data_IF_005517882345
#
_entry.id   IF_005517882345
#
_cell.length_a   1.000
_cell.length_b   1.000
_cell.length_c   1.000
_cell.angle_alpha   90.00
_cell.angle_beta   90.00
_cell.angle_gamma   90.00
#
_symmetry.space_group_name_H-M   'P 1'
#
loop_
_entity.id
_entity.type
_entity.pdbx_description
1 polymer ?
#
# COMPACT_ATOMS: atom_id res chain seq x y z
N UNK A 1 -3.90 -2.09 -15.91
CA UNK A 1 -3.47 -1.25 -14.88
C UNK A 1 -2.60 -2.34 -13.78
N UNK A 2 -1.32 -2.44 -14.50
CA UNK A 2 -0.47 -3.40 -14.00
C UNK A 2 -0.24 -3.54 -12.71
N UNK A 3 -0.09 -4.84 -11.60
CA UNK A 3 0.29 -5.21 -10.55
C UNK A 3 0.71 -4.17 -9.60
N UNK A 4 1.59 -3.19 -10.16
CA UNK A 4 2.21 -2.07 -9.81
C UNK A 4 1.93 -0.84 -8.80
N UNK A 5 0.44 -0.89 -9.13
CA UNK A 5 -0.59 0.14 -8.49
C UNK A 5 -1.22 -0.26 -7.26
N UNK A 6 -1.02 -1.61 -7.12
CA UNK A 6 -1.56 -2.09 -6.34
C UNK A 6 -0.07 -2.23 -4.60
N UNK A 7 1.08 -2.14 -5.36
CA UNK A 7 2.24 -1.94 -4.83
C UNK A 7 2.51 -0.67 -4.60
N UNK A 8 2.01 0.49 -4.99
CA UNK A 8 2.25 2.04 -4.39
C UNK A 8 0.89 1.90 -3.39
N UNK A 9 -0.25 1.82 -3.30
CA UNK A 9 -1.36 1.94 -2.64
C UNK A 9 -1.28 0.69 -1.80
N UNK A 10 -0.51 -0.32 -1.97
CA UNK A 10 -0.36 -1.48 -0.59
C UNK A 10 0.75 -0.72 0.08
N UNK A 11 2.01 0.01 -0.25
CA UNK A 11 3.07 0.49 0.45
C UNK A 11 2.18 1.50 1.38
N UNK A 12 1.50 2.26 0.81
CA UNK A 12 0.68 3.58 2.02
C UNK A 12 -0.26 2.79 2.82
N UNK A 13 -0.93 2.06 2.31
CA UNK A 13 -2.04 1.46 3.45
C UNK A 13 -1.23 0.63 4.28
N UNK A 14 -0.31 0.13 4.12
CA UNK A 14 0.38 -1.30 5.20
C UNK A 14 1.20 -0.61 6.44
N UNK A 15 1.74 0.85 5.83
CA UNK A 15 2.37 1.44 6.93
C UNK A 15 1.43 3.05 7.33
N UNK A 16 0.30 3.39 7.33
CA UNK A 16 -0.52 4.26 7.46
C UNK A 16 0.08 5.27 8.53
N UNK A 17 1.08 5.96 8.25
CA UNK A 17 1.92 6.89 8.84
C UNK A 17 1.15 8.33 9.44
N UNK A 18 1.10 8.70 10.55
CA UNK A 18 0.88 10.01 10.59
C UNK A 18 1.80 11.20 10.24
N UNK A 19 1.68 11.87 9.17
CA UNK A 19 2.44 12.52 8.36
C UNK A 19 2.56 14.31 8.97
N UNK A 20 3.19 15.11 9.13
CA UNK A 20 3.17 15.81 9.82
C UNK A 20 2.79 17.27 8.71
N UNK A 21 1.94 18.14 8.86
CA UNK A 21 1.43 18.55 7.67
C UNK A 21 2.12 20.10 7.75
N UNK A 22 2.41 20.26 6.38
CA UNK A 22 3.03 21.36 5.98
C UNK A 22 1.91 22.18 5.38
N UNK A 23 1.87 23.80 5.33
CA UNK A 23 0.93 24.46 4.50
C UNK A 23 1.51 24.76 2.89
N UNK A 24 2.05 24.28 3.04
CA UNK A 24 2.91 24.88 1.32
C UNK A 24 2.42 23.89 -0.13
N UNK A 25 1.92 22.78 0.57
CA UNK A 25 1.83 21.97 -0.08
C UNK A 25 0.34 20.87 0.15
N UNK A 26 -0.37 21.42 -0.98
CA UNK A 26 -1.91 20.51 -1.31
C UNK A 26 -2.05 19.64 -1.42
N UNK A 27 -1.04 18.72 -2.27
CA UNK A 27 -1.08 17.89 -2.82
C UNK A 27 -1.15 16.33 -1.78
N UNK A 28 0.47 16.81 -0.98
CA UNK A 28 0.81 16.17 0.17
C UNK A 28 -0.23 15.92 1.15
N UNK A 29 -0.78 17.26 1.88
CA UNK A 29 -1.80 16.95 2.62
C UNK A 29 -2.61 16.27 2.36
N UNK A 30 -3.38 16.30 0.96
CA UNK A 30 -4.44 15.66 0.29
C UNK A 30 -4.25 13.62 0.84
N UNK A 31 -3.21 13.66 0.24
CA UNK A 31 -2.61 12.25 1.10
C UNK A 31 -2.57 11.77 1.96
N UNK A 32 -1.75 12.63 2.48
CA UNK A 32 -1.63 12.68 4.24
C UNK A 32 -2.87 12.22 4.63
N UNK A 33 -4.19 13.31 4.63
CA UNK A 33 -5.27 12.96 5.38
C UNK A 33 -6.46 11.66 4.39
N UNK A 34 -5.60 11.14 3.40
CA UNK A 34 -6.59 10.26 3.32
C UNK A 34 -6.04 9.01 3.67
N UNK A 35 -4.58 8.66 4.13
CA UNK A 35 -3.54 7.85 4.94
C UNK A 35 -3.94 7.72 6.21
N UNK A 36 -3.97 9.32 7.31
CA UNK A 36 -4.92 9.48 8.22
C UNK A 36 -6.13 8.50 8.89
N UNK A 37 -6.77 8.58 7.60
CA UNK A 37 -8.06 7.96 7.65
C UNK A 37 -7.85 6.54 7.83
N UNK A 38 -7.08 5.82 7.68
CA UNK A 38 -6.17 4.46 7.62
C UNK A 38 -6.52 4.18 9.54
N UNK A 39 -7.31 3.19 10.23
CA UNK A 39 -6.90 3.08 11.82
C UNK A 39 -6.18 2.02 11.57
N UNK A 40 -4.59 2.53 11.65
CA UNK A 40 -3.48 1.55 11.74
C UNK A 40 -3.51 0.99 13.21
N UNK A 41 -3.55 1.50 14.02
CA UNK A 41 -3.34 0.89 15.71
C UNK A 41 -4.57 -0.17 15.64
N UNK A 42 -5.81 -0.09 14.89
CA UNK A 42 -6.67 -1.12 14.95
C UNK A 42 -6.35 -2.82 14.09
N UNK A 43 -5.66 -1.91 12.67
CA UNK A 43 -5.24 -2.93 11.52
C UNK A 43 -3.85 -3.44 12.47
N UNK A 44 -3.25 -2.81 13.02
CA UNK A 44 -1.72 -3.77 14.11
C UNK A 44 -2.42 -4.74 15.18
N UNK A 45 -3.45 -4.21 15.86
CA UNK A 45 -4.12 -5.19 17.23
C UNK A 45 -4.69 -6.36 16.44
N UNK A 46 -5.20 -6.20 14.96
CA UNK A 46 -5.95 -7.60 14.80
C UNK A 46 -4.45 -8.41 14.06
N UNK A 47 -3.56 -7.41 13.55
CA UNK A 47 -2.31 -8.77 12.95
C UNK A 47 -1.47 -9.51 14.14
N UNK A 48 -1.31 -8.62 15.60
CA UNK A 48 -1.14 -9.18 16.60
C UNK A 48 -2.12 -10.57 17.31
N UNK A 49 -3.25 -10.28 17.14
CA UNK A 49 -3.79 -10.73 17.54
C UNK A 49 -4.13 -12.51 16.89
N UNK A 50 -3.83 -11.99 15.55
CA UNK A 50 -3.51 -13.39 14.53
C UNK A 50 -2.61 -14.21 14.87
N UNK A 51 -1.13 -13.56 14.96
CA UNK A 51 -0.22 -13.91 15.40
C UNK A 51 0.03 -14.55 16.72
N UNK A 52 -0.51 -14.55 17.25
CA UNK A 52 -1.13 -15.26 18.65
C UNK A 52 -1.45 -16.48 18.43
N UNK A 53 -2.53 -16.78 17.13
CA UNK A 53 -3.06 -18.21 16.89
C UNK A 53 -2.82 -18.57 15.79
N UNK A 54 -1.86 -18.23 14.90
CA UNK A 54 -1.89 -18.28 13.67
C UNK A 54 0.11 -18.61 13.37
N UNK A 55 0.51 -20.00 12.35
CA UNK A 55 2.11 -19.78 12.61
C UNK A 55 2.16 -18.98 11.58
N UNK A 56 1.54 -19.02 10.40
CA UNK A 56 1.92 -18.65 8.99
C UNK A 56 2.14 -16.70 9.65
N UNK A 57 0.80 -16.47 10.28
CA UNK A 57 1.01 -14.85 10.55
C UNK A 57 1.95 -14.69 11.62
N UNK A 58 2.57 -15.50 12.41
CA UNK A 58 3.32 -15.49 13.36
C UNK A 58 4.52 -15.15 12.92
N UNK A 59 4.80 -15.74 11.74
CA UNK A 59 5.98 -16.21 11.00
C UNK A 59 6.33 -14.87 9.91
N UNK A 60 4.99 -14.42 9.34
CA UNK A 60 5.53 -13.06 9.04
C UNK A 60 5.79 -12.24 9.44
N UNK A 61 5.45 -11.76 10.81
CA UNK A 61 5.08 -10.50 11.79
C UNK A 61 6.82 -10.92 11.98
N UNK A 62 7.76 -12.26 12.24
CA UNK A 62 8.76 -11.86 12.53
C UNK A 62 9.75 -12.03 11.18
N UNK A 63 9.45 -12.56 10.43
CA UNK A 63 9.98 -11.76 9.33
C UNK A 63 10.38 -10.27 8.65
N UNK A 64 9.01 -9.44 9.12
CA UNK A 64 8.83 -8.23 8.66
C UNK A 64 9.39 -7.52 9.76
N UNK A 65 9.95 -7.90 11.11
CA UNK A 65 10.54 -7.62 11.86
C UNK A 65 12.10 -7.84 11.97
N UNK A 66 12.52 -8.89 11.06
CA UNK A 66 13.58 -9.14 11.04
C UNK A 66 14.58 -8.57 10.16
N UNK A 67 15.83 -8.43 10.02
CA UNK A 67 17.03 -7.33 9.71
C UNK A 67 17.52 -7.71 8.08
N UNK A 68 16.80 -9.11 7.64
CA UNK A 68 16.66 -9.39 6.53
C UNK A 68 15.80 -8.13 5.53
N UNK A 69 14.64 -8.23 6.26
CA UNK A 69 13.56 -7.90 5.55
C UNK A 69 13.91 -5.67 5.91
N UNK A 70 14.47 -5.38 6.82
CA UNK A 70 14.83 -4.01 6.45
C UNK A 70 15.81 -3.75 5.83
N UNK A 71 17.36 -4.70 5.47
CA UNK A 71 18.14 -4.44 4.66
C UNK A 71 17.63 -4.55 3.67
N UNK A 72 16.57 -5.28 2.91
CA UNK A 72 16.12 -5.33 1.61
C UNK A 72 15.38 -3.84 1.70
N UNK A 73 14.58 -3.46 2.09
CA UNK A 73 13.83 -1.94 1.96
C UNK A 73 15.13 -1.34 1.80
N UNK A 74 16.08 -0.79 3.14
CA UNK A 74 17.04 0.07 2.79
C UNK A 74 18.30 -0.06 1.67
N UNK A 75 18.25 -1.09 1.04
CA UNK A 75 19.00 -1.45 -0.16
C UNK A 75 18.04 -0.76 -1.15
N UNK A 76 16.50 -0.86 -1.71
CA UNK A 76 16.23 -0.36 -2.61
C UNK A 76 16.02 1.52 -2.23
N UNK A 77 15.73 2.12 -0.67
CA UNK A 77 15.62 3.49 -0.70
C UNK A 77 16.97 3.52 -1.07
N UNK A 78 18.25 2.81 -1.05
CA UNK A 78 19.71 3.85 -1.47
C UNK A 78 19.62 3.81 -2.99
N UNK A 79 18.93 3.12 -3.69
CA UNK A 79 19.06 2.60 -5.16
C UNK A 79 18.50 3.85 -5.92
N UNK A 80 19.52 3.94 -7.23
CA UNK A 80 19.15 4.38 -8.25
C UNK A 80 17.85 4.65 -8.67
N UNK A 81 17.34 3.32 -8.97
CA UNK A 81 15.43 3.78 -8.94
C UNK A 81 14.95 3.92 -8.50
N UNK A 82 14.76 4.19 -7.28
CA UNK A 82 14.19 4.88 -5.94
C UNK A 82 14.54 6.31 -5.96
N UNK A 83 15.22 6.49 -6.26
CA UNK A 83 15.82 8.02 -6.51
C UNK A 83 15.19 8.42 -7.63
N UNK A 84 15.08 7.91 -9.25
CA UNK A 84 14.23 8.42 -10.01
C UNK A 84 12.72 8.29 -9.63
N UNK A 85 12.11 7.36 -9.04
CA UNK A 85 10.94 7.18 -8.08
C UNK A 85 10.73 8.32 -7.41
N UNK A 86 12.01 8.83 -6.87
CA UNK A 86 11.49 10.27 -5.55
C UNK A 86 11.32 10.96 -6.79
N UNK A 87 12.32 11.22 -7.96
CA UNK A 87 12.10 12.16 -8.79
C UNK A 87 10.85 12.68 -9.58
N UNK A 88 10.55 11.28 -9.61
CA UNK A 88 9.25 11.40 -10.12
C UNK A 88 7.87 12.24 -9.13
N UNK A 89 8.33 11.66 -8.31
CA UNK A 89 7.10 11.93 -6.93
C UNK A 89 7.40 13.55 -6.57
N UNK A 90 8.47 13.85 -7.03
CA UNK A 90 8.88 15.62 -6.89
C UNK A 90 8.00 16.36 -8.17
N UNK A 91 8.31 15.81 -9.19
CA UNK A 91 7.10 16.59 -10.09
C UNK A 91 5.61 16.22 -9.96
N UNK A 92 5.18 16.04 -8.71
CA UNK A 92 3.52 16.01 -8.42
C UNK A 92 3.85 16.96 -6.66
N UNK A 93 5.09 17.39 -6.34
CA UNK A 93 5.47 18.08 -4.77
C UNK A 93 5.15 17.04 -4.41
N UNK A 94 5.30 15.39 -4.16
CA UNK A 94 5.36 14.61 -3.44
C UNK A 94 7.11 14.12 -2.91
N UNK A 95 7.04 14.36 -1.69
CA UNK A 95 8.73 14.62 -1.06
C UNK A 95 8.52 12.91 -0.81
N UNK A 96 9.35 11.73 -1.79
CA UNK A 96 8.84 10.64 -1.56
C UNK A 96 9.79 10.46 -0.52
N UNK A 97 11.41 10.99 -0.18
CA UNK A 97 12.06 10.90 1.00
C UNK A 97 11.58 10.97 2.59
N UNK A 98 11.13 12.38 2.84
CA UNK A 98 10.28 12.25 3.65
C UNK A 98 8.99 10.73 4.06
N UNK A 99 8.31 10.61 2.69
CA UNK A 99 7.52 9.59 2.95
C UNK A 99 8.01 8.17 3.33
N UNK A 100 9.25 8.13 2.94
CA UNK A 100 10.13 6.86 3.31
C UNK A 100 11.01 7.05 4.40
N UNK A 101 11.19 7.66 4.94
CA UNK A 101 12.02 7.85 6.44
C UNK A 101 10.82 8.04 7.17
N UNK A 102 9.25 8.47 6.99
CA UNK A 102 8.42 8.14 7.47
C UNK A 102 8.02 6.61 7.75
N UNK A 103 7.99 5.84 6.80
CA UNK A 103 7.58 4.19 6.95
C UNK A 103 8.36 3.66 7.55
N UNK A 104 10.14 4.07 7.44
CA UNK A 104 11.32 3.36 8.25
C UNK A 104 10.90 3.94 9.88
N UNK A 105 10.65 4.79 10.02
CA UNK A 105 10.57 5.09 11.73
C UNK A 105 9.07 3.95 12.25
N UNK A 106 8.05 3.79 11.26
CA UNK A 106 7.52 2.79 11.92
C UNK A 106 7.22 1.28 11.81
N UNK A 107 8.77 1.04 10.40
CA UNK A 107 9.40 0.02 11.19
C UNK A 107 10.07 -0.68 12.27
N UNK A 108 10.05 0.48 12.79
CA UNK A 108 10.83 0.76 14.02
C UNK A 108 9.72 0.76 15.35
N UNK A 109 8.25 0.55 15.02
CA UNK A 109 7.22 0.60 16.05
C UNK A 109 7.65 -0.36 17.35
N UNK A 110 7.33 -0.08 18.06
CA UNK A 110 6.95 -0.59 19.60
C UNK A 110 5.37 -1.68 19.47
N UNK A 111 5.62 -2.49 19.46
CA UNK A 111 4.27 -3.42 19.78
C UNK A 111 3.31 -3.20 20.48
N UNK A 112 1.78 -2.87 19.47
CA UNK A 112 0.65 -2.78 20.20
C UNK A 112 0.36 -3.84 21.09
N UNK A 113 -0.11 -3.73 22.62
CA UNK A 113 -0.73 -4.74 23.21
C UNK A 113 -1.68 -4.71 22.74
N UNK A 114 -2.58 -6.14 22.08
CA UNK A 114 -3.84 -6.34 21.76
C UNK A 114 -5.04 -5.88 22.92
N UNK A 115 -6.18 -5.63 23.06
CA UNK A 115 -6.88 -5.66 23.90
C UNK A 115 -7.73 -6.61 23.92
N UNK A 116 -7.43 -7.98 25.30
CA UNK A 116 -7.21 -9.65 24.83
C UNK A 116 -9.10 -9.49 25.50
N UNK A 117 -9.86 -8.86 25.30
CA UNK A 117 -11.37 -8.88 25.12
C UNK A 117 -11.89 -9.31 23.55
N UNK A 118 -11.30 -9.45 22.86
CA UNK A 118 -12.05 -10.11 21.47
C UNK A 118 -11.97 -11.58 21.88
N UNK A 119 -13.10 -12.40 21.07
CA UNK A 119 -13.21 -13.55 21.06
C UNK A 119 -12.21 -14.20 19.97
N UNK A 120 -11.79 -15.51 20.34
CA UNK A 120 -10.17 -16.03 19.20
C UNK A 120 -11.18 -16.10 18.42
N UNK A 121 -10.51 -15.11 17.10
CA UNK A 121 -10.76 -15.48 15.57
C UNK A 121 -10.54 -16.73 14.69
N UNK A 122 -11.18 -17.21 14.09
CA UNK A 122 -11.07 -18.82 14.14
C UNK A 122 -9.96 -19.04 13.38
N UNK A 123 -8.79 -20.00 14.49
CA UNK A 123 -7.68 -20.27 13.41
C UNK A 123 -8.31 -21.27 12.24
N UNK A 124 -7.63 -20.79 10.86
CA UNK A 124 -8.38 -21.44 10.21
C UNK A 124 -7.75 -20.92 8.38
N UNK A 125 -7.33 -19.64 7.82
CA UNK A 125 -7.34 -19.07 6.78
C UNK A 125 -5.56 -17.96 6.77
N UNK A 126 -4.87 -17.99 7.63
CA UNK A 126 -3.58 -18.21 8.01
C UNK A 126 -3.81 -15.90 7.63
N UNK A 127 -3.19 -15.93 6.61
CA UNK A 127 -2.39 -14.19 6.45
C UNK A 127 -3.96 -14.06 5.40
N UNK A 128 -4.24 -14.49 4.47
CA UNK A 128 -5.58 -14.37 3.60
C UNK A 128 -6.96 -13.68 4.59
N UNK A 129 -7.19 -14.56 6.14
CA UNK A 129 -8.36 -14.15 6.35
C UNK A 129 -7.95 -12.64 7.17
N UNK A 130 -6.07 -12.54 7.60
CA UNK A 130 -5.75 -11.62 8.48
C UNK A 130 -6.16 -10.05 7.61
N UNK A 131 -6.01 -10.27 6.33
CA UNK A 131 -5.73 -8.99 5.12
C UNK A 131 -7.38 -8.74 4.80
N UNK A 132 -8.29 -9.53 4.96
CA UNK A 132 -9.78 -9.65 5.00
C UNK A 132 -10.37 -8.69 6.35
N UNK A 133 -9.91 -9.59 7.20
CA UNK A 133 -10.35 -8.51 8.43
C UNK A 133 -9.97 -7.68 9.07
N UNK A 134 -8.12 -7.17 8.77
CA UNK A 134 -8.23 -5.94 8.47
C UNK A 134 -8.76 -4.79 8.01
N UNK A 135 -9.34 -5.35 6.25
CA UNK A 135 -9.53 -4.43 5.58
C UNK A 135 -11.22 -3.90 5.89
N UNK A 136 -11.81 -5.04 6.23
CA UNK A 136 -12.85 -4.80 6.82
C UNK A 136 -12.91 -3.95 8.34
N UNK A 137 -12.31 -3.37 8.87
CA UNK A 137 -11.72 -2.01 9.61
C UNK A 137 -11.02 -1.27 9.15
N UNK A 138 -11.06 -0.89 7.95
CA UNK A 138 -10.68 0.16 6.81
C UNK A 138 -11.99 1.09 6.44
N UNK A 139 -12.31 2.45 6.65
CA UNK A 139 -13.39 3.17 6.35
C UNK A 139 -13.29 3.32 4.46
N UNK A 140 -13.40 2.14 4.05
CA UNK A 140 -12.24 2.84 2.71
C UNK A 140 -14.16 2.98 1.74
N UNK A 141 -15.31 3.20 1.92
CA UNK A 141 -16.04 3.88 1.56
C UNK A 141 -16.12 5.51 2.00
N UNK A 142 -16.01 6.19 3.53
CA UNK A 142 -15.24 7.43 3.78
C UNK A 142 -14.16 7.82 3.00
N UNK A 143 -13.47 6.99 3.08
CA UNK A 143 -11.96 7.33 2.25
C UNK A 143 -12.22 7.58 1.09
N UNK A 144 -12.92 6.70 0.48
CA UNK A 144 -13.66 6.65 -1.26
C UNK A 144 -14.00 8.32 -1.47
N UNK A 145 -15.10 8.25 -0.29
CA UNK A 145 -16.16 9.79 -0.27
C UNK A 145 -14.84 10.91 -0.25
N UNK A 146 -13.94 11.15 0.99
CA UNK A 146 -13.02 11.86 1.18
C UNK A 146 -11.62 12.02 -0.28
N UNK A 147 -11.83 11.16 -1.19
CA UNK A 147 -10.71 11.12 -2.34
C UNK A 147 -11.52 11.95 -3.38
N UNK A 148 -12.93 11.72 -3.52
CA UNK A 148 -13.85 12.04 -4.32
C UNK A 148 -14.00 13.53 -4.07
N UNK A 149 -13.87 13.87 -3.27
CA UNK A 149 -14.02 15.27 -2.32
C UNK A 149 -12.62 16.12 -3.28
N UNK A 150 -11.46 15.37 -2.33
CA UNK A 150 -10.59 16.18 -2.81
C UNK A 150 -10.12 16.39 -4.60
N UNK A 151 -10.66 15.14 -5.29
CA UNK A 151 -10.41 14.81 -7.06
C UNK A 151 -11.20 16.04 -7.32
N UNK A 152 -12.30 16.91 -7.12
CA UNK A 152 -13.11 17.25 -7.04
C UNK A 152 -13.20 19.45 -6.60
N UNK A 153 -12.34 19.27 -5.58
CA UNK A 153 -12.09 20.53 -4.71
C UNK A 153 -10.31 21.05 -4.94
N UNK A 154 -9.35 19.86 -5.62
CA UNK A 154 -7.98 20.07 -5.27
C UNK A 154 -7.81 19.50 -6.66
N UNK A 155 -7.27 20.44 -8.12
CA UNK A 155 -6.89 20.61 -9.24
C UNK A 155 -5.06 19.78 -9.30
N UNK A 156 -4.82 20.44 -8.55
CA UNK A 156 -3.22 19.74 -8.44
C UNK A 156 -3.27 17.90 -7.94
N UNK A 157 -4.18 17.56 -7.06
CA UNK A 157 -4.20 16.38 -6.53
C UNK A 157 -5.01 15.66 -7.61
N UNK A 158 -5.78 16.20 -7.81
CA UNK A 158 -6.92 15.53 -9.81
C UNK A 158 -5.59 14.92 -10.96
N UNK A 159 -4.68 16.22 -10.79
CA UNK A 159 -3.95 15.90 -11.73
C UNK A 159 -2.39 15.02 -11.35
N UNK A 160 -2.49 15.22 -10.49
CA UNK A 160 -1.34 13.78 -9.93
C UNK A 160 -2.18 12.72 -10.18
N UNK A 161 -3.59 12.20 -9.78
CA UNK A 161 -4.50 10.83 -9.84
C UNK A 161 -4.94 10.74 -11.26
N UNK A 162 -4.56 11.56 -11.90
CA UNK A 162 -4.92 10.97 -13.36
C UNK A 162 -3.89 10.84 -13.99
N UNK A 163 -2.52 10.88 -13.69
CA UNK A 163 -1.26 10.82 -14.38
C UNK A 163 -0.58 9.34 -13.65
N UNK A 164 -0.96 9.30 -12.24
CA UNK A 164 -0.66 7.74 -11.37
C UNK A 164 -1.79 6.88 -12.15
N UNK A 165 -3.20 7.03 -12.64
CA UNK A 165 -3.92 6.35 -13.42
C UNK A 165 -3.93 6.10 -14.67
N UNK A 166 -3.41 7.10 -15.02
CA UNK A 166 -2.84 6.41 -16.67
C UNK A 166 -1.76 5.57 -16.84
N UNK A 167 -0.78 5.56 -15.47
CA UNK A 167 0.25 4.53 -15.89
C UNK A 167 1.48 5.28 -15.95
N UNK A 168 1.65 6.50 -16.03
CA UNK A 168 2.70 7.45 -15.97
C UNK A 168 3.84 7.07 -15.13
N UNK A 169 3.50 6.65 -13.84
CA UNK A 169 4.28 5.91 -12.70
C UNK A 169 5.00 4.55 -13.25
N UNK A 170 4.30 4.24 -14.40
CA UNK A 170 5.13 2.32 -14.62
C UNK A 170 6.77 2.20 -14.55
N UNK A 171 7.19 3.20 -15.44
CA UNK A 171 8.36 3.05 -15.86
C UNK A 171 9.20 3.45 -15.06
N UNK A 172 8.89 4.09 -13.75
CA UNK A 172 9.64 4.26 -12.32
C UNK A 172 9.34 2.95 -11.19
N UNK A 173 8.32 2.55 -11.35
CA UNK A 173 7.98 1.41 -10.81
C UNK A 173 8.61 0.12 -10.71
N UNK A 174 8.52 -0.03 -11.82
CA UNK A 174 8.77 -1.51 -12.59
C UNK A 174 10.28 -1.68 -12.29
N UNK A 175 11.15 -1.07 -12.36
CA UNK A 175 12.96 -1.35 -12.36
C UNK A 175 12.73 -1.41 -10.58
N UNK A 176 12.14 -0.79 -9.39
CA UNK A 176 12.39 -1.09 -8.38
C UNK A 176 11.53 -2.48 -7.91
N UNK A 177 10.64 -2.91 -8.73
CA UNK A 177 9.77 -4.24 -9.04
C UNK A 177 10.65 -5.21 -9.17
N UNK A 178 11.76 -5.44 -10.17
CA UNK A 178 12.15 -5.51 -10.55
C UNK A 178 13.60 -5.92 -9.66
N UNK A 179 13.60 -5.15 -9.22
CA UNK A 179 15.02 -4.83 -8.21
C UNK A 179 15.44 -6.51 -7.43
N UNK A 180 16.45 -6.59 -7.48
CA UNK A 180 17.29 -7.76 -6.22
C UNK A 180 16.68 -7.62 -5.21
N UNK A 181 16.34 -6.84 -4.35
CA UNK A 181 16.11 -6.75 -3.27
C UNK A 181 14.51 -7.27 -3.13
N UNK A 182 13.44 -6.55 -3.59
CA UNK A 182 12.20 -6.55 -4.18
C UNK A 182 12.17 -7.92 -4.66
N UNK A 183 12.72 -8.56 -5.31
CA UNK A 183 12.61 -10.14 -6.01
C UNK A 183 12.89 -11.16 -4.60
N UNK A 184 13.95 -10.40 -3.81
CA UNK A 184 14.08 -11.21 -2.89
C UNK A 184 13.09 -11.44 -1.28
N UNK A 185 12.43 -9.88 -1.22
CA UNK A 185 11.54 -10.27 -0.40
C UNK A 185 10.18 -10.96 -0.97
N UNK A 186 9.81 -10.99 -2.55
CA UNK A 186 8.74 -11.51 -2.67
C UNK A 186 9.29 -13.09 -2.69
N UNK A 187 10.31 -13.44 -2.86
CA UNK A 187 10.69 -15.05 -2.47
C UNK A 187 10.63 -15.36 -1.46
N UNK A 188 11.03 -14.67 -0.19
CA UNK A 188 10.81 -14.82 0.85
C UNK A 188 9.35 -15.50 1.59
N UNK A 189 8.55 -14.17 1.68
CA UNK A 189 7.71 -14.41 1.49
C UNK A 189 6.44 -15.27 0.96
N UNK A 190 7.08 -16.38 0.01
CA UNK A 190 6.90 -17.39 -1.12
C UNK A 190 7.24 -18.66 -0.19
N UNK A 191 8.26 -18.34 0.04
CA UNK A 191 9.24 -19.30 1.26
C UNK A 191 8.18 -19.93 2.39
N UNK A 192 7.76 -18.54 3.09
CA UNK A 192 7.08 -18.49 3.92
C UNK A 192 5.33 -19.42 4.11
N UNK A 193 5.51 -19.75 2.95
CA UNK A 193 4.22 -20.26 2.33
C UNK A 193 2.79 -19.15 2.27
N UNK A 194 3.04 -18.17 1.86
CA UNK A 194 1.97 -17.03 1.87
C UNK A 194 1.51 -16.93 0.45
N UNK A 195 0.23 -16.80 0.61
CA UNK A 195 -0.59 -17.11 -0.91
C UNK A 195 -0.52 -15.83 -1.46
N UNK A 196 0.50 -15.05 -1.48
CA UNK A 196 0.60 -13.83 -2.76
C UNK A 196 -0.27 -13.26 -3.99
N UNK A 197 -0.66 -14.62 -4.64
CA UNK A 197 -1.38 -14.48 -5.32
C UNK A 197 -3.20 -14.07 -5.39
N UNK A 198 -3.34 -14.70 -4.14
CA UNK A 198 -4.79 -14.38 -3.53
C UNK A 198 -4.59 -13.33 -2.97
N UNK A 199 -3.90 -12.77 -1.91
CA UNK A 199 -3.75 -11.53 -1.36
C UNK A 199 -4.10 -10.63 -2.19
N UNK A 200 -2.83 -10.51 -3.99
CA UNK A 200 -3.15 -9.64 -5.14
C UNK A 200 -4.52 -9.34 -5.64
N UNK A 201 -4.99 -10.55 -5.77
CA UNK A 201 -6.18 -10.97 -6.37
C UNK A 201 -7.58 -9.98 -5.58
N UNK A 202 -7.11 -10.16 -4.11
CA UNK A 202 -8.04 -9.55 -3.28
C UNK A 202 -8.09 -8.18 -2.97
N UNK A 203 -6.55 -7.59 -3.06
CA UNK A 203 -6.06 -6.06 -2.92
C UNK A 203 -6.68 -5.15 -4.60
N UNK A 204 -6.36 -6.12 -5.91
CA UNK A 204 -6.66 -5.64 -6.71
C UNK A 204 -8.54 -5.43 -6.87
N UNK A 205 -9.15 -6.00 -6.85
CA UNK A 205 -10.51 -6.17 -6.20
C UNK A 205 -10.85 -4.45 -5.80
N UNK A 206 -10.03 -4.63 -4.63
CA UNK A 206 -10.53 -3.46 -3.75
C UNK A 206 -9.98 -2.09 -4.66
N UNK A 207 -8.54 -2.37 -4.96
CA UNK A 207 -8.55 -0.52 -5.71
C UNK A 207 -9.02 -0.84 -6.62
N UNK A 208 -9.76 -1.49 -7.45
CA UNK A 208 -10.36 -1.66 -8.95
C UNK A 208 -11.95 -0.63 -8.63
N UNK A 209 -12.19 -1.51 -7.37
CA UNK A 209 -13.62 -0.56 -6.87
C UNK A 209 -13.33 0.72 -6.67
N UNK A 210 -12.34 0.84 -6.03
CA UNK A 210 -11.67 2.04 -4.77
C UNK A 210 -12.47 3.34 -6.11
N UNK A 211 -11.08 2.70 -6.66
CA UNK A 211 -10.86 4.01 -8.15
C UNK A 211 -11.86 4.12 -9.18
N UNK A 212 -12.98 3.15 -8.91
CA UNK A 212 -14.23 3.43 -10.16
C UNK A 212 -13.62 2.23 -11.53
N UNK A 213 -12.68 1.57 -11.11
CA UNK A 213 -11.64 1.41 -12.58
C UNK A 213 -13.32 0.29 -13.58
N UNK A 214 -13.15 0.68 -14.66
CA UNK A 214 -13.34 -0.32 -15.38
C UNK A 214 -11.78 -1.51 -16.63
N UNK A 215 -12.16 -2.97 -16.54
CA UNK A 215 -11.48 -3.53 -17.52
C UNK A 215 -11.62 -3.24 -18.52
N UNK A 216 -10.56 -2.62 -19.43
CA UNK A 216 -10.67 -2.84 -21.11
C UNK A 216 -9.86 -3.97 -21.05
N UNK A 217 -10.46 -5.24 -21.68
CA UNK A 217 -9.87 -6.20 -22.21
C UNK A 217 -9.62 -6.28 -23.51
N UNK A 218 -7.86 -5.54 -24.16
CA UNK A 218 -8.09 -6.91 -25.71
C UNK A 218 -6.84 -7.24 -25.54
N UNK A 219 -6.08 -8.17 -25.71
CA UNK A 219 -5.27 -9.15 -26.35
C UNK A 219 -4.18 -8.78 -26.16
N UNK A 220 -3.26 -9.93 -25.13
CA UNK A 220 -1.97 -9.96 -25.13
C UNK A 220 -1.24 -9.17 -24.15
N UNK A 221 -0.77 -9.64 -22.88
CA UNK A 221 -0.16 -8.88 -22.25
C UNK A 221 -0.20 -6.97 -22.28
N UNK A 222 -1.35 -6.69 -21.37
CA UNK A 222 -1.83 -5.34 -20.52
C UNK A 222 -2.69 -4.65 -21.40
N UNK A 223 -4.01 -4.71 -20.92
CA UNK A 223 -5.04 -4.07 -21.12
C UNK A 223 -4.66 -2.35 -20.14
N UNK A 224 -5.15 -1.64 -20.71
CA UNK A 224 -5.12 -0.05 -20.21
C UNK A 224 -6.62 -0.02 -19.34
N UNK A 225 -6.26 0.19 -18.16
CA UNK A 225 -7.63 0.74 -17.71
C UNK A 225 -7.98 2.35 -17.60
N UNK A 226 -8.96 3.03 -17.73
CA UNK A 226 -9.43 3.95 -17.16
C UNK A 226 -10.81 4.15 -16.99
N UNK A 227 -11.14 5.42 -15.89
CA UNK A 227 -11.37 5.66 -14.82
C UNK A 227 -13.38 5.66 -15.68
N UNK A 228 -14.38 5.08 -15.08
CA UNK A 228 -16.15 5.18 -15.83
C UNK A 228 -15.94 6.36 -15.64
N UNK A 229 -16.68 6.43 -16.74
CA UNK A 229 -16.84 8.13 -17.30
C UNK A 229 -16.36 8.98 -17.77
N UNK A 230 -14.96 8.60 -18.17
CA UNK A 230 -14.24 9.33 -18.94
C UNK A 230 -14.50 9.46 -20.42
N UNK A 231 -15.43 10.44 -20.88
CA UNK A 231 -15.82 10.99 -22.20
C UNK A 231 -14.61 11.89 -22.30
N UNK A 232 -13.84 11.28 -23.21
CA UNK A 232 -13.10 11.94 -24.54
C UNK A 232 -12.09 11.85 -24.54
#
# INVERSE_FOLDING_TARGET
MCRYFIYIFGAILVNGVPIPRDNRNLVEQDVVELVEMVPFEKVMAIAIEYAIQDQQVKSLLGYLSGSKFKENVAAIEASPQFSDLAYMAELYNIDAYSLANKVNHVLDIPFVQPDVKRWPRSPGDGVVALVKDAMENVPLAEIKEAYKYKIDSNPQFKSLMERILSGEAKPYLEPVLESLPFRETKRDLEELGLPLAEIHEFLERILTDFFDLSIVSADHDCGYLRPRGSST
#
